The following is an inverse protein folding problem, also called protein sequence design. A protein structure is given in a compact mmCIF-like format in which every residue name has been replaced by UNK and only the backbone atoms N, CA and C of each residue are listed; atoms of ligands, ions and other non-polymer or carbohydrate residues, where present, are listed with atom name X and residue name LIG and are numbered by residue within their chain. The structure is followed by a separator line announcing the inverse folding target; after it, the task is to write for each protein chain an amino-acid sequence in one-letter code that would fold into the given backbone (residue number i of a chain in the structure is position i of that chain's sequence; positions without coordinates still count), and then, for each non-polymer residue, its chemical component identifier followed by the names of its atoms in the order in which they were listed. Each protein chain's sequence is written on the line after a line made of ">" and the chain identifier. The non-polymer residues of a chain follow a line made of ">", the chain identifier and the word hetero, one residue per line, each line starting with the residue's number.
data_IF_628756136560
#
_entry.id   IF_628756136560
#
_cell.length_a   1.000
_cell.length_b   1.000
_cell.length_c   1.000
_cell.angle_alpha   90.00
_cell.angle_beta   90.00
_cell.angle_gamma   90.00
#
_symmetry.space_group_name_H-M   'P 1'
#
loop_
_entity.id
_entity.type
_entity.pdbx_description
1 polymer ?
#
# COMPACT_ATOMS: atom_id res chain seq x y z
N UNK A 1 -4.98 -11.38 16.20
CA UNK A 1 -5.30 -10.31 15.16
C UNK A 1 -4.09 -10.02 13.78
N UNK A 2 -4.61 -10.66 13.02
CA UNK A 2 -3.48 -10.39 12.17
C UNK A 2 -4.08 -9.50 10.93
N UNK A 3 -2.77 -8.67 10.62
CA UNK A 3 -3.30 -7.50 9.66
C UNK A 3 -2.31 -7.35 8.43
N UNK A 4 -2.67 -7.15 7.17
CA UNK A 4 -1.93 -7.01 6.28
C UNK A 4 -1.95 -5.37 5.97
N UNK A 5 -0.85 -4.92 5.36
CA UNK A 5 -1.08 -3.35 5.30
C UNK A 5 -0.37 -3.38 3.43
N UNK A 6 -0.97 -2.73 2.41
CA UNK A 6 -0.77 -2.85 1.23
C UNK A 6 -0.58 -1.48 0.80
N UNK A 7 0.29 -1.15 -0.09
CA UNK A 7 1.19 -0.21 -0.50
C UNK A 7 0.57 -0.15 -1.85
N UNK A 8 0.21 0.70 -2.59
CA UNK A 8 -0.54 1.11 -4.07
C UNK A 8 0.73 2.31 -4.87
N UNK A 9 0.90 2.49 -6.21
CA UNK A 9 1.60 3.59 -6.84
C UNK A 9 2.79 2.88 -7.35
N UNK A 10 2.86 4.33 -8.16
CA UNK A 10 4.15 3.78 -9.41
C UNK A 10 5.26 4.81 -8.69
N UNK A 11 6.75 3.57 -8.69
CA UNK A 11 7.83 4.65 -7.98
C UNK A 11 7.88 5.81 -9.12
N UNK A 12 7.60 6.07 -10.77
CA UNK A 12 7.69 7.16 -11.52
C UNK A 12 7.08 7.76 -12.24
N UNK A 13 5.53 7.88 -10.79
CA UNK A 13 4.54 8.42 -11.81
C UNK A 13 4.18 9.67 -10.47
N UNK A 14 4.77 10.37 -10.43
CA UNK A 14 4.80 11.94 -9.32
C UNK A 14 4.15 11.73 -8.00
N UNK A 15 3.03 11.92 -7.79
CA UNK A 15 2.61 12.11 -6.70
C UNK A 15 2.08 10.74 -6.35
N UNK A 16 1.80 10.45 -7.08
CA UNK A 16 1.41 8.26 -7.44
C UNK A 16 2.08 7.50 -6.69
N UNK A 17 3.86 7.70 -6.31
CA UNK A 17 4.65 7.42 -5.98
C UNK A 17 4.11 7.59 -4.41
N UNK A 18 3.51 7.81 -3.87
CA UNK A 18 2.91 8.27 -2.09
C UNK A 18 3.15 6.76 -1.43
N UNK A 19 2.47 6.14 -2.16
CA UNK A 19 2.44 4.86 -1.34
C UNK A 19 3.87 4.04 -1.51
N UNK A 20 4.22 4.16 -2.70
CA UNK A 20 5.69 3.32 -3.05
C UNK A 20 6.72 4.19 -2.09
N UNK A 21 7.37 5.17 -1.97
CA UNK A 21 7.56 6.30 -0.61
C UNK A 21 7.67 5.72 0.43
N UNK A 22 6.38 5.70 1.32
CA UNK A 22 5.84 5.51 2.52
C UNK A 22 6.49 3.89 2.79
N UNK A 23 6.51 2.87 1.80
CA UNK A 23 6.67 1.41 1.89
C UNK A 23 8.17 1.43 2.29
N UNK A 24 9.34 2.41 1.35
CA UNK A 24 10.09 2.56 1.42
C UNK A 24 11.25 2.95 2.38
N UNK A 25 10.41 3.69 3.13
CA UNK A 25 11.11 4.50 4.75
C UNK A 25 10.19 3.51 5.60
N UNK A 26 9.39 2.63 5.92
CA UNK A 26 9.27 1.97 6.79
C UNK A 26 8.98 0.42 6.40
N UNK A 27 9.43 -0.08 5.68
CA UNK A 27 9.72 -1.88 5.53
C UNK A 27 10.55 -2.33 6.72
N UNK A 28 11.73 -1.68 6.88
CA UNK A 28 12.34 -1.85 7.78
C UNK A 28 12.53 -2.20 9.05
N UNK A 29 11.31 -0.68 9.21
CA UNK A 29 10.94 -0.21 11.20
C UNK A 29 9.87 -0.82 11.35
N UNK A 30 9.13 -1.47 11.14
CA UNK A 30 7.87 -2.22 11.54
C UNK A 30 7.67 -3.41 11.37
N UNK A 31 7.52 -4.26 12.82
CA UNK A 31 7.15 -5.46 12.50
C UNK A 31 5.57 -6.04 12.36
N UNK A 32 5.49 -5.93 11.07
CA UNK A 32 4.23 -5.89 10.62
C UNK A 32 4.29 -6.22 9.22
N UNK A 33 3.30 -7.10 8.30
CA UNK A 33 2.64 -8.01 7.07
C UNK A 33 2.96 -6.56 6.14
N UNK A 34 3.70 -6.21 5.68
CA UNK A 34 3.53 -5.18 4.66
C UNK A 34 4.34 -5.49 2.98
N UNK A 35 3.30 -4.93 2.13
CA UNK A 35 3.45 -5.23 1.39
C UNK A 35 3.51 -4.54 -0.53
N UNK A 36 4.03 -3.96 -0.62
CA UNK A 36 4.15 -3.56 -1.92
C UNK A 36 3.85 -4.04 -3.51
N UNK A 37 2.67 -3.36 -4.14
CA UNK A 37 1.83 -4.32 -4.84
C UNK A 37 1.77 -3.25 -6.07
N UNK A 38 2.79 -2.19 -6.39
CA UNK A 38 2.71 -1.32 -7.40
C UNK A 38 0.97 -1.07 -7.79
N UNK A 39 1.09 -0.99 -8.94
CA UNK A 39 -0.09 -0.56 -9.84
C UNK A 39 -1.14 -1.91 -10.07
N UNK A 40 -0.81 -2.90 -9.90
CA UNK A 40 -1.31 -3.97 -9.75
C UNK A 40 -2.09 -5.16 -8.63
N UNK A 41 -3.23 -4.33 -7.96
CA UNK A 41 -4.14 -4.93 -6.65
C UNK A 41 -4.09 -6.27 -6.72
N UNK A 42 -4.01 -7.26 -8.27
CA UNK A 42 -4.48 -8.47 -8.51
C UNK A 42 -3.55 -9.42 -7.89
N UNK A 43 -2.35 -8.63 -7.63
CA UNK A 43 -1.43 -9.92 -6.78
C UNK A 43 -1.78 -10.50 -5.29
N UNK A 44 -2.86 -9.32 -4.53
CA UNK A 44 -3.07 -9.46 -3.82
C UNK A 44 -3.71 -10.76 -3.31
N UNK A 45 -4.66 -11.32 -4.60
CA UNK A 45 -5.32 -12.57 -4.31
C UNK A 45 -4.30 -13.90 -3.98
N UNK A 46 -3.21 -13.52 -4.66
CA UNK A 46 -2.08 -14.41 -4.30
C UNK A 46 -1.11 -14.73 -2.58
N UNK A 47 -0.97 -13.54 -2.27
CA UNK A 47 -0.65 -13.43 -1.05
C UNK A 47 -1.60 -13.01 0.62
N UNK A 48 -2.91 -13.37 0.20
CA UNK A 48 -3.93 -12.90 1.40
C UNK A 48 -4.21 -14.37 2.23
N UNK A 49 -4.38 -14.36 3.27
CA UNK A 49 -4.37 -15.77 4.12
C UNK A 49 -5.04 -15.83 5.08
N UNK A 50 -6.58 -14.67 4.83
CA UNK A 50 -7.37 -14.36 5.53
C UNK A 50 -6.92 -13.58 6.76
N UNK A 51 -6.36 -12.53 6.79
CA UNK A 51 -6.27 -11.68 7.59
C UNK A 51 -7.66 -10.89 7.92
N UNK A 52 -7.72 -10.26 9.21
CA UNK A 52 -8.54 -9.95 10.00
C UNK A 52 -8.86 -8.41 9.63
N UNK A 53 -7.55 -7.78 9.31
CA UNK A 53 -7.50 -6.39 8.53
C UNK A 53 -6.71 -6.23 7.82
N UNK A 54 -7.52 -5.28 6.73
CA UNK A 54 -6.53 -4.64 5.71
C UNK A 54 -6.31 -3.20 5.33
N UNK A 55 -5.47 -2.80 5.73
CA UNK A 55 -5.02 -1.22 5.25
C UNK A 55 -4.31 -1.17 4.33
N UNK A 56 -4.59 -0.12 3.27
CA UNK A 56 -4.68 0.24 2.11
C UNK A 56 -3.85 1.51 2.50
N UNK A 57 -2.35 1.97 1.49
CA UNK A 57 -1.94 3.17 1.30
C UNK A 57 -1.48 3.39 -0.14
N UNK A 58 -2.36 4.49 -0.30
CA UNK A 58 -2.16 4.72 -2.05
C UNK A 58 -2.48 6.68 -2.25
N UNK A 59 -1.63 7.32 -3.33
CA UNK A 59 -2.29 8.46 -3.69
C UNK A 59 -3.61 8.45 -4.17
N UNK A 60 -4.28 9.87 -3.67
CA UNK A 60 -5.84 9.51 -3.85
C UNK A 60 -5.89 11.01 -4.23
N UNK A 61 -6.24 11.62 -5.61
CA UNK A 61 -6.70 12.82 -6.12
C UNK A 61 -8.06 13.17 -4.73
N UNK A 62 -7.48 14.45 -3.97
CA UNK A 62 -8.87 15.09 -3.51
C UNK A 62 -9.68 15.98 -4.03
N UNK A 63 -11.28 15.99 -3.69
CA UNK A 63 -11.84 17.05 -3.89
C UNK A 63 -11.60 18.22 -3.80
N UNK A 64 -10.88 19.28 -4.90
CA UNK A 64 -10.32 20.96 -3.58
C UNK A 64 -11.60 21.41 -3.18
N UNK A 65 -12.78 21.37 -3.29
CA UNK A 65 -14.23 22.05 -2.91
C UNK A 65 -15.28 20.72 -2.41
N UNK A 66 -15.40 20.56 -0.87
CA UNK A 66 -17.10 19.80 -0.77
C UNK A 66 -17.26 21.40 0.47
#
# INVERSE_FOLDING_TARGET
>A
MNCIVVFLGSEVAGDDSAGYEIYMRIKDKIKARLEYLGTDFFKFYGIYRGEEKLVIVDAVYGIDDV
#
